data_IF_448936142725
#
_entry.id   IF_448936142725
#
_cell.length_a   1.000
_cell.length_b   1.000
_cell.length_c   1.000
_cell.angle_alpha   90.00
_cell.angle_beta   90.00
_cell.angle_gamma   90.00
#
_symmetry.space_group_name_H-M   'P 1'
#
loop_
_entity.id
_entity.type
_entity.pdbx_description
1 polymer ?
#
# COMPACT_ATOMS: atom_id res chain seq x y z
N UNK A 1 21.21 -20.47 24.58
CA UNK A 1 20.74 -19.19 24.37
C UNK A 1 19.66 -19.09 23.85
N UNK A 2 18.45 -18.33 24.64
CA UNK A 2 17.08 -18.26 24.15
C UNK A 2 16.96 -16.99 23.56
N UNK A 3 16.44 -17.33 22.17
CA UNK A 3 16.16 -16.05 21.17
C UNK A 3 15.24 -15.07 21.94
N UNK A 4 15.96 -13.60 22.47
CA UNK A 4 15.23 -13.17 22.54
C UNK A 4 13.88 -12.16 21.96
N UNK A 5 12.87 -12.73 22.47
CA UNK A 5 11.28 -12.56 21.38
C UNK A 5 11.32 -10.64 21.31
N UNK A 6 11.81 -10.06 20.25
CA UNK A 6 11.63 -8.92 20.22
C UNK A 6 10.08 -8.50 20.06
N UNK A 7 9.32 -7.84 20.83
CA UNK A 7 8.22 -7.35 20.24
C UNK A 7 8.37 -6.42 19.54
N UNK A 8 7.52 -6.42 18.57
CA UNK A 8 7.22 -5.61 17.17
C UNK A 8 6.54 -4.11 17.98
N UNK A 9 7.08 -3.39 16.93
CA UNK A 9 6.62 -1.64 17.34
C UNK A 9 5.07 -1.78 16.44
N UNK A 10 4.19 -0.75 17.10
CA UNK A 10 2.85 -0.79 16.82
C UNK A 10 3.18 0.61 16.15
N UNK A 11 2.82 0.49 14.95
CA UNK A 11 2.63 2.07 13.89
C UNK A 11 1.48 2.20 13.44
N UNK A 12 0.72 3.43 14.28
CA UNK A 12 -0.67 3.88 13.99
C UNK A 12 -0.71 4.43 13.02
N UNK A 13 -1.56 4.94 11.86
CA UNK A 13 -1.53 5.59 10.51
C UNK A 13 -2.17 6.88 11.05
N UNK A 14 -1.49 7.76 10.74
CA UNK A 14 -1.88 9.47 10.63
C UNK A 14 -1.20 9.99 12.06
N UNK A 15 -0.75 8.90 12.96
CA UNK A 15 0.07 9.63 14.38
C UNK A 15 2.01 8.67 14.93
N UNK A 16 1.70 8.14 13.93
CA UNK A 16 3.06 7.28 14.26
C UNK A 16 4.34 8.48 13.86
N UNK A 17 4.91 8.88 15.15
CA UNK A 17 6.07 10.08 15.10
C UNK A 17 7.42 9.56 14.49
N UNK A 18 8.10 10.80 14.00
CA UNK A 18 9.37 10.44 13.47
C UNK A 18 10.16 9.72 14.19
N UNK A 19 10.32 9.78 15.81
CA UNK A 19 10.91 9.25 16.86
C UNK A 19 10.89 7.86 16.51
N UNK A 20 9.55 6.98 16.24
CA UNK A 20 9.33 5.91 16.05
C UNK A 20 9.99 5.33 14.53
N UNK A 21 9.83 6.10 14.06
CA UNK A 21 10.75 5.75 12.48
C UNK A 21 11.86 5.72 12.26
N UNK A 22 12.75 6.66 12.98
CA UNK A 22 14.18 6.68 13.68
C UNK A 22 14.55 5.85 14.21
N UNK A 23 14.46 5.40 15.48
CA UNK A 23 14.06 3.94 15.84
C UNK A 23 13.97 2.67 15.27
N UNK A 24 13.19 2.19 14.33
CA UNK A 24 12.67 1.23 13.66
C UNK A 24 14.03 1.36 12.65
N UNK A 25 14.49 2.34 12.11
CA UNK A 25 15.61 2.71 10.89
C UNK A 25 16.87 2.44 11.29
N UNK A 26 17.01 3.05 12.02
CA UNK A 26 18.50 2.43 13.29
C UNK A 26 18.64 1.01 13.45
N UNK A 27 17.41 0.71 14.18
CA UNK A 27 17.98 -0.72 14.97
C UNK A 27 17.11 -1.67 13.84
N UNK A 28 16.62 -2.01 12.89
CA UNK A 28 16.13 -2.84 12.35
C UNK A 28 15.25 -3.94 13.04
N UNK A 29 14.45 -2.99 14.21
CA UNK A 29 13.72 -3.58 15.13
C UNK A 29 12.21 -3.96 14.26
N UNK A 30 11.50 -5.61 14.48
CA UNK A 30 10.15 -5.51 14.21
C UNK A 30 8.96 -4.64 13.66
N UNK A 31 8.35 -4.34 12.84
CA UNK A 31 7.34 -3.68 12.84
C UNK A 31 5.87 -3.89 12.53
N UNK A 32 4.63 -3.47 13.08
CA UNK A 32 3.60 -4.04 12.73
C UNK A 32 2.40 -2.70 12.79
N UNK A 33 1.83 -2.80 11.58
CA UNK A 33 0.88 -1.71 11.58
C UNK A 33 -0.11 -2.39 12.61
N UNK A 34 -1.02 -0.88 13.56
CA UNK A 34 -2.24 -1.34 14.00
C UNK A 34 -2.96 -2.28 13.71
N UNK A 35 -3.76 -3.19 14.28
CA UNK A 35 -4.87 -3.97 13.45
C UNK A 35 -6.43 -3.47 12.74
N UNK A 36 -6.56 -1.86 13.34
CA UNK A 36 -7.34 -1.38 13.03
C UNK A 36 -7.50 -1.02 11.66
N UNK A 37 -6.09 -0.65 11.18
CA UNK A 37 -5.79 -0.49 10.11
C UNK A 37 -5.95 -1.11 9.01
N UNK A 38 -6.38 -2.42 9.07
CA UNK A 38 -6.91 -3.76 8.16
C UNK A 38 -8.07 -3.20 7.27
N UNK A 39 -8.39 -3.08 8.40
CA UNK A 39 -10.07 -2.74 7.23
C UNK A 39 -10.07 -1.37 6.23
N UNK A 40 -9.40 -0.70 6.94
CA UNK A 40 -9.35 0.86 5.96
C UNK A 40 -8.32 0.41 4.70
N UNK A 41 -7.41 -0.63 4.90
CA UNK A 41 -6.50 -0.56 3.55
C UNK A 41 -7.49 -1.76 2.83
N UNK A 42 -7.78 -2.76 3.49
CA UNK A 42 -9.15 -3.54 2.45
C UNK A 42 -10.21 -2.66 1.86
N UNK A 43 -11.03 -2.04 2.04
CA UNK A 43 -11.93 -0.90 1.74
C UNK A 43 -11.05 0.06 0.78
N UNK A 44 -9.89 0.77 0.92
CA UNK A 44 -9.15 1.13 -0.09
C UNK A 44 -9.17 0.13 -1.33
N UNK A 45 -8.23 -1.17 -1.32
CA UNK A 45 -8.52 -1.93 -2.15
C UNK A 45 -9.36 -1.97 -3.17
N UNK A 46 -10.60 -2.65 -2.23
CA UNK A 46 -12.01 -2.80 -3.02
C UNK A 46 -12.62 -1.65 -3.80
N UNK A 47 -11.87 -0.72 -3.72
CA UNK A 47 -12.18 0.99 -4.63
C UNK A 47 -11.12 0.99 -5.33
N UNK A 48 -9.82 0.47 -5.40
CA UNK A 48 -8.84 0.31 -6.17
C UNK A 48 -8.91 -0.89 -7.84
N UNK A 49 -10.01 -1.83 -7.13
CA UNK A 49 -10.10 -3.03 -7.89
C UNK A 49 -11.65 -2.65 -8.81
N UNK A 50 -12.81 -1.97 -8.15
CA UNK A 50 -13.67 -1.43 -8.99
C UNK A 50 -13.80 -0.04 -9.69
N UNK A 51 -12.47 0.52 -9.77
CA UNK A 51 -12.07 1.44 -10.48
C UNK A 51 -11.21 0.82 -11.84
N UNK A 52 -10.38 -0.51 -11.73
CA UNK A 52 -9.77 -1.15 -12.56
C UNK A 52 -10.60 -1.61 -13.27
N UNK A 53 -11.74 -2.61 -12.92
CA UNK A 53 -13.12 -3.29 -13.85
C UNK A 53 -13.79 -2.32 -14.10
N UNK A 54 -14.03 -0.81 -13.93
CA UNK A 54 -15.19 0.40 -14.42
C UNK A 54 -14.32 0.83 -15.80
N UNK A 55 -15.49 1.57 -16.11
CA UNK A 55 -15.30 2.52 -17.46
C UNK A 55 -14.71 3.18 -17.41
N UNK A 56 -14.76 4.08 -16.40
CA UNK A 56 -14.10 5.85 -16.08
C UNK A 56 -12.85 5.87 -16.17
N UNK A 57 -12.07 6.32 -16.69
CA UNK A 57 -10.39 6.65 -16.63
C UNK A 57 -10.36 7.39 -15.48
N UNK A 58 -9.18 6.50 -14.73
CA UNK A 58 -8.71 6.62 -13.42
C UNK A 58 -7.35 6.32 -13.73
N UNK A 59 -6.47 7.67 -14.00
CA UNK A 59 -4.73 8.26 -13.95
C UNK A 59 -4.55 6.43 -12.65
N UNK A 60 -3.31 6.09 -13.46
CA UNK A 60 -2.37 4.68 -12.87
C UNK A 60 -3.22 3.55 -12.42
N UNK A 61 -4.63 3.86 -12.65
CA UNK A 61 -5.56 2.50 -12.57
C UNK A 61 -5.75 1.47 -13.77
N UNK A 62 -6.45 2.40 -13.96
CA UNK A 62 -6.98 1.57 -15.52
C UNK A 62 -6.60 2.19 -17.20
N UNK A 63 -5.35 3.21 -16.56
CA UNK A 63 -4.79 3.96 -17.56
C UNK A 63 -3.58 3.92 -17.69
N UNK A 64 -2.68 4.20 -19.11
CA UNK A 64 -1.00 4.28 -18.74
C UNK A 64 -0.51 5.64 -17.79
N UNK A 65 0.85 5.79 -17.37
CA UNK A 65 1.13 6.58 -17.01
C UNK A 65 2.02 7.50 -17.41
N UNK A 66 2.14 9.43 -17.15
CA UNK A 66 2.87 9.94 -17.66
C UNK A 66 2.10 10.08 -18.71
N UNK A 67 3.22 10.56 -20.26
CA UNK A 67 2.47 10.50 -21.37
C UNK A 67 1.12 9.65 -21.84
N UNK A 68 0.85 8.58 -21.40
CA UNK A 68 0.35 7.00 -21.76
C UNK A 68 -1.15 7.70 -21.08
N UNK A 69 -0.80 8.43 -19.60
CA UNK A 69 -2.24 9.12 -18.97
C UNK A 69 -3.76 8.51 -19.88
N UNK A 70 -4.21 9.37 -21.20
CA UNK A 70 -5.00 9.59 -21.81
C UNK A 70 -5.77 7.77 -22.97
N UNK A 71 -4.89 6.50 -22.42
CA UNK A 71 -4.96 5.48 -22.65
C UNK A 71 -5.20 4.37 -21.88
N UNK A 72 -6.70 4.19 -22.11
CA UNK A 72 -7.35 3.25 -21.28
C UNK A 72 -6.84 1.87 -21.57
N UNK A 73 -6.16 1.43 -20.40
CA UNK A 73 -5.97 -0.40 -20.37
C UNK A 73 -7.12 -1.10 -20.12
N UNK A 74 -7.19 -2.48 -21.02
CA UNK A 74 -8.15 -3.56 -20.82
C UNK A 74 -8.01 -3.90 -19.44
N UNK A 75 -9.06 -4.12 -19.05
CA UNK A 75 -9.24 -4.76 -17.18
C UNK A 75 -8.14 -6.33 -17.07
N UNK A 76 -8.14 -6.79 -18.16
CA UNK A 76 -6.99 -8.49 -18.37
C UNK A 76 -5.71 -7.84 -18.73
N UNK A 77 -5.28 -6.51 -18.46
CA UNK A 77 -4.02 -5.85 -19.02
C UNK A 77 -3.83 -4.89 -17.51
N UNK A 78 -4.36 -4.93 -16.49
CA UNK A 78 -4.45 -3.82 -15.50
C UNK A 78 -3.42 -4.51 -14.88
N UNK A 79 -3.25 -5.67 -14.14
CA UNK A 79 -2.38 -6.04 -13.96
C UNK A 79 -0.63 -5.99 -14.25
N UNK A 80 -0.42 -6.40 -15.66
CA UNK A 80 0.90 -6.21 -16.12
C UNK A 80 1.03 -4.68 -16.03
N UNK A 81 -0.14 -3.33 -16.39
CA UNK A 81 0.42 -1.88 -15.96
C UNK A 81 1.67 -1.98 -14.79
N UNK A 82 0.97 -2.48 -13.51
CA UNK A 82 1.34 -2.61 -12.34
C UNK A 82 3.12 -3.15 -12.36
N UNK A 83 3.69 -4.12 -12.93
CA UNK A 83 4.74 -4.67 -12.70
C UNK A 83 6.29 -4.05 -12.97
N UNK A 84 5.92 -2.42 -13.07
CA UNK A 84 6.96 -1.87 -13.59
C UNK A 84 7.24 -0.32 -13.18
#
# INVERSE_FOLDING_TARGET
>A
MTPEILTPEILVPGTTTHAQLEHLYRTEAPARLAPEARARVEAAAARIAAAAAGSAAVYGVNTGFGKLANIKIAPEDTETLQKT
#
